data_IF_510591364579
#
_entry.id   IF_510591364579
#
_cell.length_a   1.000
_cell.length_b   1.000
_cell.length_c   1.000
_cell.angle_alpha   90.00
_cell.angle_beta   90.00
_cell.angle_gamma   90.00
#
_symmetry.space_group_name_H-M   'P 1'
#
loop_
_entity.id
_entity.type
_entity.pdbx_description
1 polymer ?
#
# COMPACT_ATOMS: atom_id res chain seq x y z
N UNK A 1 -7.95 -38.29 20.06
CA UNK A 1 -6.45 -37.41 20.19
C UNK A 1 -7.20 -36.00 19.53
N UNK A 2 -7.15 -35.31 20.80
CA UNK A 2 -7.34 -33.60 20.35
C UNK A 2 -6.49 -33.00 18.97
N UNK A 3 -7.37 -32.72 18.22
CA UNK A 3 -6.58 -32.46 17.07
C UNK A 3 -6.59 -30.88 16.88
N UNK A 4 -5.44 -30.62 17.34
CA UNK A 4 -4.98 -29.60 17.55
C UNK A 4 -4.84 -28.58 16.66
N UNK A 5 -4.38 -29.13 15.10
CA UNK A 5 -4.70 -28.46 14.14
C UNK A 5 -6.10 -27.69 13.73
N UNK A 6 -7.07 -28.11 14.49
CA UNK A 6 -8.51 -28.15 14.33
C UNK A 6 -8.56 -26.50 14.76
N UNK A 7 -8.32 -26.83 15.93
CA UNK A 7 -8.49 -25.78 16.93
C UNK A 7 -7.64 -24.87 16.99
N UNK A 8 -6.49 -24.73 16.41
CA UNK A 8 -5.89 -23.59 15.80
C UNK A 8 -6.66 -22.86 14.30
N UNK A 9 -6.43 -23.96 13.48
CA UNK A 9 -7.50 -23.00 12.21
C UNK A 9 -9.05 -22.41 12.43
N UNK A 10 -9.79 -23.06 13.27
CA UNK A 10 -11.28 -22.26 13.12
C UNK A 10 -11.61 -21.80 14.31
N UNK A 11 -10.69 -21.80 15.51
CA UNK A 11 -10.53 -21.06 17.14
C UNK A 11 -9.49 -19.76 16.77
N UNK A 12 -8.44 -20.11 16.49
CA UNK A 12 -7.62 -18.95 16.52
C UNK A 12 -7.11 -18.36 15.46
N UNK A 13 -7.10 -18.53 14.61
CA UNK A 13 -7.10 -18.03 13.13
C UNK A 13 -8.43 -16.70 12.96
N UNK A 14 -9.64 -17.22 12.98
CA UNK A 14 -10.39 -16.05 13.05
C UNK A 14 -10.38 -15.19 14.14
N UNK A 15 -10.09 -15.00 14.93
CA UNK A 15 -10.54 -13.96 15.84
C UNK A 15 -8.50 -13.09 15.91
N UNK A 16 -7.83 -13.67 15.72
CA UNK A 16 -6.53 -12.79 14.82
C UNK A 16 -6.46 -11.91 13.13
N UNK A 17 -7.68 -12.61 12.54
CA UNK A 17 -7.92 -12.25 11.23
C UNK A 17 -8.04 -10.73 10.77
N UNK A 18 -9.17 -10.06 11.98
CA UNK A 18 -9.08 -8.99 12.00
C UNK A 18 -8.03 -7.63 11.51
N UNK A 19 -7.53 -8.20 13.18
CA UNK A 19 -6.22 -7.12 13.17
C UNK A 19 -5.01 -8.00 12.13
N UNK A 20 -5.29 -8.63 12.15
CA UNK A 20 -3.90 -9.60 10.56
C UNK A 20 -4.37 -8.70 9.09
N UNK A 21 -5.38 -8.94 8.92
CA UNK A 21 -5.81 -8.07 7.71
C UNK A 21 -5.55 -6.44 7.85
N UNK A 22 -5.99 -5.69 9.20
CA UNK A 22 -5.27 -4.51 9.31
C UNK A 22 -4.22 -4.36 9.26
N UNK A 23 -3.41 -4.93 9.88
CA UNK A 23 -1.52 -4.96 9.91
C UNK A 23 -1.19 -4.84 8.49
N UNK A 24 -1.74 -6.03 7.17
CA UNK A 24 -1.59 -6.34 6.10
C UNK A 24 -1.67 -4.89 5.18
N UNK A 25 -2.80 -4.51 5.12
CA UNK A 25 -3.35 -2.97 5.15
C UNK A 25 -2.44 -2.00 5.51
N UNK A 26 -2.37 -1.81 6.49
CA UNK A 26 -1.09 -0.50 6.65
C UNK A 26 0.22 -0.75 6.07
N UNK A 27 0.59 -1.87 6.21
CA UNK A 27 2.23 -2.46 5.40
C UNK A 27 2.16 -2.28 3.94
N UNK A 28 0.80 -2.55 3.66
CA UNK A 28 0.57 -2.18 2.03
C UNK A 28 0.56 -0.80 1.54
N UNK A 29 -0.27 -0.04 2.61
CA UNK A 29 -0.22 1.51 2.23
C UNK A 29 1.09 1.88 2.71
N UNK A 30 2.23 1.63 3.75
CA UNK A 30 3.18 1.89 3.56
C UNK A 30 4.21 1.75 2.74
N UNK A 31 4.19 0.73 2.09
CA UNK A 31 5.28 -0.23 0.90
C UNK A 31 4.78 0.51 0.00
N UNK A 32 3.81 0.92 -0.51
CA UNK A 32 3.29 2.06 -1.47
C UNK A 32 3.72 3.28 -1.33
N UNK A 33 4.27 3.81 -0.43
CA UNK A 33 4.46 5.25 -0.45
C UNK A 33 5.93 5.15 -0.29
N UNK A 34 6.46 3.97 0.48
CA UNK A 34 8.16 3.71 0.25
C UNK A 34 8.66 3.81 -1.15
N UNK A 35 7.68 3.30 -1.92
CA UNK A 35 7.99 2.63 -3.16
C UNK A 35 7.66 3.68 -4.54
N UNK A 36 7.27 5.08 -3.82
CA UNK A 36 7.28 5.88 -4.87
C UNK A 36 8.33 7.28 -4.31
N UNK A 37 8.56 6.94 -3.04
CA UNK A 37 10.06 7.67 -2.28
C UNK A 37 11.12 6.58 -2.83
N UNK A 38 11.52 5.59 -3.24
CA UNK A 38 12.41 4.76 -3.61
C UNK A 38 12.35 5.11 -5.06
N UNK A 39 11.57 4.93 -5.74
CA UNK A 39 11.26 5.35 -7.59
C UNK A 39 11.73 6.92 -7.38
N UNK A 40 11.81 7.86 -6.82
CA UNK A 40 12.79 9.72 -6.88
C UNK A 40 14.27 9.51 -6.69
N UNK A 41 14.41 8.52 -5.54
CA UNK A 41 15.96 8.21 -5.71
C UNK A 41 16.59 7.54 -6.45
N UNK A 42 16.13 6.90 -7.42
CA UNK A 42 16.33 6.34 -8.62
C UNK A 42 16.48 4.36 -8.38
N UNK A 43 15.97 4.14 -7.21
CA UNK A 43 15.61 2.38 -6.69
C UNK A 43 14.98 1.65 -7.31
N UNK A 44 14.36 2.36 -8.09
CA UNK A 44 12.91 1.97 -9.08
C UNK A 44 11.69 2.04 -8.13
N UNK A 45 10.62 1.56 -8.59
CA UNK A 45 9.91 1.81 -8.31
C UNK A 45 7.94 2.86 -8.78
N UNK A 46 7.16 2.94 -8.66
CA UNK A 46 6.28 3.76 -9.06
C UNK A 46 6.33 5.15 -9.04
N UNK A 47 6.96 6.03 -8.42
CA UNK A 47 7.83 7.12 -8.79
C UNK A 47 8.66 7.05 -9.52
N UNK A 48 9.57 6.63 -10.34
CA UNK A 48 10.34 6.83 -11.37
C UNK A 48 10.38 7.59 -12.44
N UNK A 49 8.97 7.26 -13.08
CA UNK A 49 8.34 8.68 -13.93
C UNK A 49 8.93 9.67 -13.81
N UNK A 50 8.55 10.32 -12.46
CA UNK A 50 8.39 11.65 -12.42
C UNK A 50 9.54 12.23 -11.93
N UNK A 51 11.08 11.39 -11.85
CA UNK A 51 12.53 11.33 -11.82
C UNK A 51 12.72 11.79 -12.80
N UNK A 52 12.36 10.99 -13.67
CA UNK A 52 12.96 11.11 -15.39
C UNK A 52 12.35 11.98 -16.13
N UNK A 53 11.01 12.76 -15.85
CA UNK A 53 10.30 13.85 -16.21
C UNK A 53 11.43 15.41 -15.64
N UNK A 54 11.07 15.00 -14.43
CA UNK A 54 12.62 16.16 -13.37
C UNK A 54 14.08 16.14 -14.20
N UNK A 55 14.37 14.80 -14.62
CA UNK A 55 15.88 14.86 -15.36
C UNK A 55 15.66 15.15 -17.12
N UNK A 56 14.96 15.26 -17.70
CA UNK A 56 14.37 15.51 -18.93
C UNK A 56 13.83 16.78 -18.93
N UNK A 57 13.73 17.81 -17.61
CA UNK A 57 13.30 19.28 -17.50
C UNK A 57 11.72 19.07 -18.26
N UNK A 58 11.34 18.08 -18.67
CA UNK A 58 9.57 18.32 -19.04
C UNK A 58 8.61 18.19 -17.83
N UNK A 59 8.57 19.49 -17.37
CA UNK A 59 7.69 20.25 -16.12
C UNK A 59 6.20 19.90 -16.62
N UNK A 60 5.28 19.84 -17.86
CA UNK A 60 4.49 19.44 -18.21
C UNK A 60 4.11 18.32 -17.67
N UNK A 61 5.15 17.33 -17.88
CA UNK A 61 4.89 15.85 -17.82
C UNK A 61 4.99 15.66 -16.12
N UNK A 62 6.36 16.79 -15.64
CA UNK A 62 6.29 16.87 -13.85
C UNK A 62 4.85 17.08 -13.42
N UNK A 63 3.94 17.49 -13.64
CA UNK A 63 2.53 18.10 -13.17
C UNK A 63 1.97 16.58 -13.11
N UNK A 64 1.42 16.55 -14.41
CA UNK A 64 0.65 15.70 -14.47
C UNK A 64 1.05 13.83 -13.99
N UNK A 65 2.46 13.88 -13.28
CA UNK A 65 2.97 12.36 -12.94
C UNK A 65 2.40 12.74 -11.45
N UNK A 66 3.05 14.24 -11.32
CA UNK A 66 2.75 14.22 -9.47
C UNK A 66 1.25 13.82 -9.07
N UNK A 67 0.48 14.57 -10.15
CA UNK A 67 -1.33 14.17 -9.60
C UNK A 67 -1.44 13.29 -9.24
N UNK A 68 -1.06 12.37 -10.95
CA UNK A 68 -1.61 10.64 -10.48
C UNK A 68 -0.83 10.56 -9.74
N UNK A 69 0.46 10.44 -9.34
CA UNK A 69 1.05 10.06 -8.39
C UNK A 69 -0.45 10.21 -7.18
N UNK A 70 -0.66 11.37 -6.45
CA UNK A 70 -1.24 11.39 -5.34
C UNK A 70 -2.39 11.03 -5.55
N UNK A 71 -3.23 11.15 -6.62
CA UNK A 71 -4.76 10.18 -6.59
C UNK A 71 -4.41 9.16 -6.79
N UNK A 72 -3.31 8.04 -7.19
CA UNK A 72 -3.32 6.84 -7.07
C UNK A 72 -2.81 6.70 -5.53
N UNK A 73 -2.30 7.50 -4.61
CA UNK A 73 -2.16 7.07 -3.17
C UNK A 73 -3.01 7.48 -2.41
N UNK A 74 -4.40 8.22 -2.83
CA UNK A 74 -5.02 8.88 -1.69
C UNK A 74 -6.18 7.55 -2.31
N UNK A 75 -6.42 7.05 -3.53
CA UNK A 75 -7.41 6.10 -3.75
C UNK A 75 -6.96 4.60 -2.84
N UNK A 76 -5.60 4.22 -2.75
CA UNK A 76 -5.40 3.55 -2.16
C UNK A 76 -5.83 3.77 -0.76
N UNK A 77 -5.39 4.90 0.13
CA UNK A 77 -5.62 4.92 1.25
C UNK A 77 -7.33 4.97 1.88
N UNK A 78 -7.59 5.29 0.61
CA UNK A 78 -9.32 5.51 0.86
C UNK A 78 -10.34 4.45 0.73
N UNK A 79 -9.32 3.20 -0.46
CA UNK A 79 -9.62 2.05 -0.67
C UNK A 79 -9.37 1.17 1.04
N UNK A 80 -7.80 1.12 1.48
CA UNK A 80 -7.53 0.36 2.58
C UNK A 80 -7.96 1.18 3.71
N UNK A 81 -8.64 2.39 4.24
CA UNK A 81 -9.18 2.81 5.33
C UNK A 81 -10.86 2.27 5.36
N UNK A 82 -11.54 2.49 3.75
CA UNK A 82 -12.80 1.91 3.91
C UNK A 82 -12.83 0.12 4.68
N UNK A 83 -11.97 -0.38 3.76
CA UNK A 83 -11.40 -1.93 4.12
C UNK A 83 -11.07 -2.13 5.99
N UNK A 84 -10.69 -1.53 6.74
CA UNK A 84 -10.50 -1.02 7.56
C UNK A 84 -11.40 -0.82 8.64
N UNK A 85 -12.50 0.06 7.95
CA UNK A 85 -13.42 0.44 8.88
C UNK A 85 -14.76 -0.62 8.73
N UNK A 86 -14.22 -1.85 7.89
CA UNK A 86 -15.59 -2.44 8.40
C UNK A 86 -15.21 -4.15 8.83
N UNK A 87 -14.21 -3.74 9.36
CA UNK A 87 -12.87 -4.86 10.06
C UNK A 87 -12.93 -5.24 11.05
N UNK A 88 -12.44 -4.01 11.85
CA UNK A 88 -12.52 -3.23 13.14
C UNK A 88 -13.85 -2.46 13.37
#
# INVERSE_FOLDING_TARGET
MRNKIKTLVFAVIPQIMPAFLSLILYRFELNLRSASILGLIGAGGIGTPLIFAIQTRSWDRVGIILIGLVLMVAIVDLISGSIRKRIV
#
